data_IF_724512187982
#
_entry.id   IF_724512187982
#
_cell.length_a   1.000
_cell.length_b   1.000
_cell.length_c   1.000
_cell.angle_alpha   90.00
_cell.angle_beta   90.00
_cell.angle_gamma   90.00
#
_symmetry.space_group_name_H-M   'P 1'
#
loop_
_entity.id
_entity.type
_entity.pdbx_description
1 polymer ?
#
# COMPACT_ATOMS: atom_id res chain seq x y z
N UNK A 1 -7.84 -12.23 -10.29
CA UNK A 1 -7.26 -10.76 -11.03
C UNK A 1 -6.53 -11.75 -12.22
N UNK A 2 -7.05 -11.63 -13.60
CA UNK A 2 -6.39 -11.63 -14.34
C UNK A 2 -5.39 -10.40 -14.87
N UNK A 3 -4.00 -10.98 -15.32
CA UNK A 3 -3.09 -10.44 -15.89
C UNK A 3 -2.64 -9.96 -16.94
N UNK A 4 -2.95 -9.00 -17.33
CA UNK A 4 -2.24 -7.78 -18.31
C UNK A 4 -0.71 -7.97 -18.58
N UNK A 5 -0.40 -8.09 -19.86
CA UNK A 5 1.33 -7.69 -19.94
C UNK A 5 1.38 -6.68 -20.90
N UNK A 6 1.91 -5.53 -20.71
CA UNK A 6 2.08 -4.70 -22.18
C UNK A 6 3.85 -4.75 -22.44
N UNK A 7 4.65 -4.41 -23.11
CA UNK A 7 5.61 -4.37 -23.75
C UNK A 7 5.43 -3.60 -24.75
N UNK A 8 6.90 -2.71 -24.69
CA UNK A 8 6.99 -1.39 -25.70
C UNK A 8 8.40 -1.72 -26.01
N UNK A 9 8.36 -2.25 -27.60
CA UNK A 9 9.86 -2.32 -27.58
C UNK A 9 10.79 -1.32 -29.17
N UNK A 10 11.13 -1.00 -29.80
CA UNK A 10 11.65 -0.37 -30.76
C UNK A 10 11.24 -1.29 -31.85
N UNK A 11 11.23 -2.99 -31.86
CA UNK A 11 11.45 -3.64 -32.80
C UNK A 11 10.08 -3.90 -33.37
N UNK A 12 9.26 -4.35 -32.91
CA UNK A 12 7.95 -5.06 -32.85
C UNK A 12 6.32 -3.93 -31.95
N UNK A 13 7.49 -2.54 -31.83
CA UNK A 13 6.41 -1.88 -31.81
C UNK A 13 5.80 -2.41 -29.98
N UNK A 14 3.98 -1.91 -29.91
CA UNK A 14 3.52 -2.35 -28.64
C UNK A 14 2.69 -3.67 -28.77
N UNK A 15 3.29 -4.41 -27.57
CA UNK A 15 2.34 -6.20 -27.74
C UNK A 15 1.73 -6.05 -26.26
N UNK A 16 0.72 -6.32 -26.47
CA UNK A 16 -0.27 -6.24 -25.43
C UNK A 16 -0.29 -7.95 -25.42
N UNK A 17 -0.61 -8.62 -24.25
CA UNK A 17 -0.73 -10.16 -24.11
C UNK A 17 -2.29 -10.19 -24.89
N UNK A 18 -3.74 -9.25 -24.87
CA UNK A 18 -4.79 -9.39 -24.80
C UNK A 18 -4.97 -8.13 -25.63
N UNK A 19 -6.67 -7.97 -25.99
CA UNK A 19 -7.02 -6.54 -26.01
C UNK A 19 -7.64 -5.67 -24.76
N UNK A 20 -7.01 -4.89 -24.61
CA UNK A 20 -7.75 -3.62 -23.74
C UNK A 20 -8.78 -3.33 -23.28
N UNK A 21 -8.83 -3.05 -24.58
CA UNK A 21 -10.57 -2.24 -24.96
C UNK A 21 -11.49 -4.14 -24.61
N UNK A 22 -11.33 -5.12 -24.90
CA UNK A 22 -12.56 -6.23 -24.87
C UNK A 22 -11.94 -6.45 -23.55
N UNK A 23 -10.80 -6.31 -22.76
CA UNK A 23 -11.07 -6.63 -21.37
C UNK A 23 -11.60 -5.75 -20.32
N UNK A 24 -11.90 -4.21 -20.85
CA UNK A 24 -12.30 -3.03 -20.19
C UNK A 24 -14.07 -3.21 -20.63
N UNK A 25 -14.48 -3.80 -21.93
CA UNK A 25 -15.75 -4.02 -22.19
C UNK A 25 -16.30 -5.23 -21.39
N UNK A 26 -15.68 -5.58 -21.01
CA UNK A 26 -16.23 -7.01 -19.68
C UNK A 26 -16.42 -6.64 -18.70
N UNK A 27 -15.88 -5.39 -18.29
CA UNK A 27 -15.75 -4.98 -16.98
C UNK A 27 -17.42 -4.70 -15.95
N UNK A 28 -18.12 -4.87 -14.87
CA UNK A 28 -19.20 -4.31 -14.75
C UNK A 28 -19.17 -2.80 -14.61
N UNK A 29 -20.65 -2.17 -15.09
CA UNK A 29 -20.72 -0.49 -14.47
C UNK A 29 -19.72 -0.07 -13.25
N UNK A 30 -18.72 1.07 -13.51
CA UNK A 30 -18.47 1.57 -12.48
C UNK A 30 -17.21 2.15 -12.75
N UNK A 31 -16.85 2.77 -11.57
CA UNK A 31 -15.33 3.66 -11.97
C UNK A 31 -14.05 2.90 -11.80
N UNK A 32 -12.89 3.01 -13.09
CA UNK A 32 -11.89 2.38 -12.78
C UNK A 32 -10.64 3.01 -12.71
N UNK A 33 -10.26 2.94 -12.16
CA UNK A 33 -8.23 3.43 -12.46
C UNK A 33 -7.36 2.30 -13.15
N UNK A 34 -6.18 2.71 -14.44
CA UNK A 34 -5.71 2.02 -14.89
C UNK A 34 -4.48 2.88 -14.58
N UNK A 35 -3.80 2.36 -14.27
CA UNK A 35 -1.93 2.36 -14.03
C UNK A 35 -1.10 1.85 -14.84
N UNK A 36 0.14 3.12 -15.53
CA UNK A 36 0.53 2.23 -16.64
C UNK A 36 1.97 2.45 -15.82
N UNK A 37 2.98 1.67 -15.50
CA UNK A 37 4.27 2.19 -14.47
C UNK A 37 4.89 1.17 -15.71
N UNK A 38 6.47 1.35 -15.28
CA UNK A 38 7.61 0.35 -15.39
C UNK A 38 7.34 -1.00 -14.95
N UNK A 39 8.27 -1.77 -15.51
CA UNK A 39 7.80 -3.77 -14.01
C UNK A 39 8.97 -3.19 -13.20
N UNK A 40 10.04 -2.61 -13.44
CA UNK A 40 10.93 -2.09 -12.27
C UNK A 40 10.73 -1.17 -11.24
N UNK A 41 9.73 -0.32 -11.50
CA UNK A 41 8.94 0.43 -10.66
C UNK A 41 8.34 0.05 -9.16
N UNK A 42 9.33 0.93 -8.44
CA UNK A 42 9.33 0.92 -6.82
C UNK A 42 8.58 2.07 -6.22
N UNK A 43 7.26 2.25 -6.16
CA UNK A 43 7.02 3.68 -5.02
C UNK A 43 8.12 4.08 -4.04
N UNK A 44 8.54 5.48 -3.99
CA UNK A 44 9.20 5.81 -2.82
C UNK A 44 8.22 6.89 -2.14
N UNK A 45 7.96 6.42 -0.79
CA UNK A 45 6.47 7.49 -0.26
C UNK A 45 7.50 7.10 1.05
N UNK A 46 7.66 8.41 1.37
CA UNK A 46 8.20 9.07 2.98
C UNK A 46 7.50 7.81 4.36
N UNK A 47 8.09 7.22 5.44
CA UNK A 47 7.60 6.62 6.28
C UNK A 47 6.57 7.31 7.25
N UNK A 48 6.55 8.26 7.27
CA UNK A 48 5.32 9.05 7.74
C UNK A 48 4.31 8.62 6.94
N UNK A 49 3.92 9.18 5.77
CA UNK A 49 3.45 8.52 4.77
C UNK A 49 2.60 7.29 5.14
N UNK A 50 3.39 6.42 4.74
CA UNK A 50 3.45 5.13 4.75
C UNK A 50 3.03 4.41 5.80
N UNK A 51 2.93 5.16 6.83
CA UNK A 51 2.57 4.81 8.44
C UNK A 51 0.75 5.03 8.44
N UNK A 52 0.63 6.48 7.80
CA UNK A 52 -1.21 6.60 8.00
C UNK A 52 -1.37 5.97 6.63
N UNK A 53 -1.20 5.18 5.50
CA UNK A 53 -1.32 4.52 4.46
C UNK A 53 -1.94 3.20 5.02
N UNK A 54 -1.10 2.93 5.71
CA UNK A 54 -1.29 1.54 6.56
C UNK A 54 -2.49 1.98 7.74
N UNK A 55 -2.43 3.20 8.52
CA UNK A 55 -4.00 3.17 9.21
C UNK A 55 -5.30 3.47 8.84
N UNK A 56 -5.29 3.61 7.24
CA UNK A 56 -5.88 3.96 6.14
C UNK A 56 -6.63 2.22 5.35
N UNK A 57 -5.72 1.55 5.42
CA UNK A 57 -5.74 0.07 5.40
C UNK A 57 -6.70 -0.45 6.16
N UNK A 58 -5.86 -0.74 7.63
CA UNK A 58 -6.71 -1.30 8.44
C UNK A 58 -8.28 -0.43 9.09
N UNK A 59 -8.65 0.80 8.64
CA UNK A 59 -9.85 1.90 8.28
C UNK A 59 -10.82 1.24 7.94
N UNK A 60 -9.87 0.41 6.17
CA UNK A 60 -10.96 -0.03 4.98
C UNK A 60 -11.06 -1.48 5.07
N UNK A 61 -10.38 -2.02 6.29
CA UNK A 61 -10.39 -4.34 6.23
C UNK A 61 -11.32 -4.17 7.85
N UNK A 62 -11.31 -3.02 8.79
CA UNK A 62 -12.10 -3.58 10.03
C UNK A 62 -13.16 -2.43 10.05
N UNK A 63 -13.47 -1.27 9.10
CA UNK A 63 -14.40 -0.16 9.85
C UNK A 63 -14.16 0.88 11.06
N UNK A 64 -12.95 0.29 11.63
CA UNK A 64 -12.94 1.36 12.45
C UNK A 64 -11.89 2.39 12.28
N UNK A 65 -12.05 3.61 12.86
CA UNK A 65 -11.28 5.03 12.53
C UNK A 65 -9.89 5.22 12.41
N UNK A 66 -9.02 5.44 11.31
CA UNK A 66 -7.80 5.16 11.35
C UNK A 66 -6.95 6.25 12.54
N UNK A 67 -7.88 7.02 12.88
CA UNK A 67 -6.84 7.85 14.19
C UNK A 67 -7.05 6.87 15.63
N UNK A 68 -8.44 6.17 15.61
CA UNK A 68 -7.99 5.01 16.55
C UNK A 68 -6.76 3.89 16.31
N UNK A 69 -7.04 3.55 14.80
CA UNK A 69 -5.73 2.69 14.82
C UNK A 69 -4.22 3.51 15.28
N UNK A 70 -4.12 4.28 14.95
CA UNK A 70 -2.90 5.84 15.43
C UNK A 70 -2.76 5.49 16.59
N UNK A 71 -3.91 5.85 17.34
CA UNK A 71 -3.49 5.55 19.00
C UNK A 71 -3.57 4.52 19.69
N UNK A 72 -3.93 3.65 19.44
CA UNK A 72 -3.79 2.33 19.83
C UNK A 72 -2.45 1.91 19.30
N UNK A 73 -1.79 1.51 18.10
CA UNK A 73 -0.53 1.50 17.89
C UNK A 73 0.71 2.14 18.92
N UNK A 74 0.22 3.61 18.70
CA UNK A 74 1.11 4.56 19.75
C UNK A 74 1.02 4.28 21.20
N UNK A 75 -0.22 3.85 21.92
CA UNK A 75 0.05 3.34 23.46
C UNK A 75 0.11 1.83 23.52
N UNK A 76 0.30 0.92 21.98
CA UNK A 76 1.20 0.32 22.74
C UNK A 76 2.77 -0.43 22.35
N UNK A 77 3.25 0.50 21.17
CA UNK A 77 4.16 0.88 21.24
C UNK A 77 5.16 1.78 21.61
N UNK A 78 4.67 2.62 22.11
CA UNK A 78 5.66 3.88 22.36
C UNK A 78 5.22 4.19 24.11
N UNK A 79 6.49 4.63 24.54
CA UNK A 79 6.23 5.14 26.26
C UNK A 79 4.73 6.64 26.20
N UNK A 80 4.65 6.80 26.63
CA UNK A 80 3.38 7.73 27.65
C UNK A 80 3.56 9.39 26.88
N UNK A 81 5.14 9.70 26.90
CA UNK A 81 5.70 10.57 26.86
C UNK A 81 6.27 11.20 25.30
N UNK A 82 5.58 10.08 24.69
CA UNK A 82 6.37 10.34 22.81
C UNK A 82 4.97 9.30 21.95
N UNK A 83 4.23 8.98 22.78
CA UNK A 83 2.89 9.16 21.75
C UNK A 83 2.85 9.91 20.55
N UNK A 84 4.02 10.36 19.48
CA UNK A 84 3.86 10.88 18.54
C UNK A 84 5.00 10.64 17.18
N UNK A 85 4.51 10.03 16.39
CA UNK A 85 5.14 9.87 15.21
C UNK A 85 6.09 11.24 14.30
N UNK A 86 6.01 12.21 15.02
CA UNK A 86 6.46 13.77 14.65
C UNK A 86 7.96 13.58 14.41
N UNK A 87 7.96 13.22 16.11
CA UNK A 87 9.35 13.54 16.59
C UNK A 87 10.43 11.92 16.51
N UNK A 88 10.12 11.18 16.11
CA UNK A 88 10.54 9.75 15.57
C UNK A 88 11.62 10.11 14.70
N UNK A 89 12.88 9.38 15.00
CA UNK A 89 13.85 9.37 14.62
C UNK A 89 13.61 7.99 13.12
N UNK A 90 14.04 8.37 11.87
CA UNK A 90 13.48 7.27 10.96
C UNK A 90 13.93 5.75 11.08
N UNK A 91 15.04 5.92 12.18
CA UNK A 91 15.27 4.81 12.71
C UNK A 91 14.19 3.60 13.92
N UNK A 92 13.97 4.51 14.47
CA UNK A 92 12.74 4.63 15.20
C UNK A 92 11.24 4.18 14.96
N UNK A 93 10.93 4.72 13.90
CA UNK A 93 9.71 4.90 12.98
C UNK A 93 9.92 3.47 12.08
N UNK A 94 11.13 3.33 12.18
CA UNK A 94 11.20 1.81 11.07
C UNK A 94 10.87 1.28 11.85
N UNK A 95 11.45 0.61 13.34
CA UNK A 95 11.31 -0.28 14.16
C UNK A 95 9.62 -0.17 14.49
N UNK A 96 9.05 0.72 15.05
CA UNK A 96 7.60 0.85 15.09
C UNK A 96 6.88 0.61 14.05
N UNK A 97 7.09 0.57 12.83
CA UNK A 97 6.60 -0.05 10.91
C UNK A 97 6.65 -1.20 11.45
N UNK A 98 7.81 -1.78 11.48
CA UNK A 98 7.61 -3.38 11.91
C UNK A 98 7.15 -4.54 12.82
N UNK A 99 6.88 -3.26 14.28
CA UNK A 99 5.84 -3.91 15.33
C UNK A 99 4.50 -4.04 14.78
N UNK A 100 4.07 -2.18 14.06
CA UNK A 100 2.65 -2.74 13.81
C UNK A 100 2.04 -3.94 12.99
N UNK A 101 3.47 -4.05 12.22
CA UNK A 101 3.47 -4.71 10.89
C UNK A 101 3.01 -6.18 11.53
N UNK A 102 3.94 -6.68 12.64
CA UNK A 102 3.90 -7.86 13.03
C UNK A 102 1.92 -8.38 13.89
N UNK A 103 2.03 -7.18 14.93
CA UNK A 103 0.62 -7.36 14.93
C UNK A 103 -0.49 -7.38 14.62
N UNK A 104 -0.39 -6.54 13.22
CA UNK A 104 -1.89 -6.40 12.43
C UNK A 104 -1.73 -8.06 11.74
N UNK A 105 -1.15 -8.37 11.37
CA UNK A 105 -0.99 -10.15 11.03
C UNK A 105 -0.94 -10.88 12.09
N UNK A 106 -0.77 -10.79 13.63
CA UNK A 106 -1.10 -11.77 14.80
C UNK A 106 -2.39 -11.37 15.08
N UNK A 107 -2.83 -10.61 15.50
CA UNK A 107 -3.73 -10.33 16.03
C UNK A 107 -5.07 -10.06 15.20
N UNK A 108 -4.80 -9.55 13.71
CA UNK A 108 -5.90 -9.19 12.45
C UNK A 108 -6.21 -10.23 11.83
N UNK A 109 -5.07 -10.67 11.29
CA UNK A 109 -4.75 -11.80 9.89
C UNK A 109 -4.66 -10.58 9.14
N UNK A 110 -4.11 -9.46 9.38
CA UNK A 110 -4.26 -8.25 7.81
C UNK A 110 -2.41 -8.16 7.78
N UNK A 111 -2.36 -8.20 6.36
CA UNK A 111 -1.42 -7.93 5.65
C UNK A 111 -0.57 -6.76 5.78
N UNK A 112 -0.23 -5.85 6.26
CA UNK A 112 0.52 -4.44 6.13
C UNK A 112 1.84 -4.63 4.81
N UNK A 113 1.28 -4.02 3.53
CA UNK A 113 2.87 -4.17 2.73
C UNK A 113 3.87 -3.53 2.99
N UNK A 114 4.61 -3.73 3.32
CA UNK A 114 6.28 -3.64 3.24
C UNK A 114 6.99 -3.23 1.66
N UNK A 115 7.71 -2.02 1.78
CA UNK A 115 8.59 -2.18 0.82
C UNK A 115 9.77 -3.04 0.30
N UNK A 116 9.83 -4.20 1.49
CA UNK A 116 10.61 -5.54 0.52
C UNK A 116 9.61 -6.20 -0.03
N UNK A 117 8.26 -6.18 -0.07
CA UNK A 117 7.42 -6.66 -0.89
C UNK A 117 7.03 -6.11 -2.26
N UNK A 118 8.01 -6.19 -2.91
CA UNK A 118 7.95 -4.47 -3.99
C UNK A 118 6.30 -4.65 -4.68
N UNK A 119 5.70 -6.02 -5.16
CA UNK A 119 4.39 -5.98 -6.12
C UNK A 119 3.50 -5.84 -5.19
N UNK A 120 3.28 -6.19 -4.48
CA UNK A 120 2.24 -6.29 -3.21
C UNK A 120 2.22 -4.36 -2.53
N UNK A 121 3.73 -3.86 -2.16
CA UNK A 121 3.56 -2.92 -1.78
C UNK A 121 2.76 -1.75 -2.93
N UNK A 122 3.65 -2.23 -4.53
CA UNK A 122 3.28 -0.87 -5.22
C UNK A 122 1.96 -0.69 -5.57
N UNK A 123 0.95 -1.92 -5.38
CA UNK A 123 -0.57 -2.35 -5.75
C UNK A 123 -0.96 -1.22 -4.88
N UNK A 124 -0.32 -1.62 -3.41
CA UNK A 124 -1.07 -0.64 -2.52
C UNK A 124 -0.89 0.43 -2.99
N UNK A 125 0.55 1.27 -2.49
CA UNK A 125 0.32 2.42 -2.75
C UNK A 125 -0.45 2.98 -4.25
N UNK A 126 -0.07 2.70 -4.72
CA UNK A 126 -1.15 3.26 -6.49
C UNK A 126 -2.52 3.39 -6.08
N UNK A 127 -3.41 2.62 -4.73
CA UNK A 127 -4.19 2.88 -4.38
C UNK A 127 -4.54 3.30 -3.74
N UNK A 128 -3.70 3.31 -2.23
CA UNK A 128 -4.20 4.35 -0.91
C UNK A 128 -3.20 5.69 -0.72
N UNK A 129 -2.56 6.09 -1.89
CA UNK A 129 -1.51 7.37 -1.96
C UNK A 129 -2.69 8.54 -2.07
N UNK A 130 -4.11 8.37 -2.40
CA UNK A 130 -4.91 9.28 -2.67
C UNK A 130 -6.18 9.47 -1.66
N UNK A 131 -6.23 8.13 -0.51
CA UNK A 131 -7.16 7.98 0.31
C UNK A 131 -7.38 8.61 1.24
#
# INVERSE_FOLDING_TARGET
MEKLTLVKNGYEGTVLSRSLVETVEKLPEGKYNIYIVKKDYTASIPQNKLFWMWMTLLEYETGESRVKWHDYFLQLFLPPEQRSIRHLSSQALTHLLNQIQAEALVEWNIVLPSPEDKDIYNDFVLEFQNK
#
